data_IF_523438114518
#
_entry.id   IF_523438114518
#
_cell.length_a   1.000
_cell.length_b   1.000
_cell.length_c   1.000
_cell.angle_alpha   90.00
_cell.angle_beta   90.00
_cell.angle_gamma   90.00
#
_symmetry.space_group_name_H-M   'P 1'
#
loop_
_entity.id
_entity.type
_entity.pdbx_description
1 polymer ?
#
# COMPACT_ATOMS: atom_id res chain seq x y z
N UNK A 1 6.46 -16.83 10.46
CA UNK A 1 6.44 -15.30 10.00
C UNK A 1 7.40 -14.53 9.59
N UNK A 2 8.57 -14.16 11.17
CA UNK A 2 9.57 -13.34 10.65
C UNK A 2 10.54 -14.01 9.89
N UNK A 3 10.84 -14.94 9.37
CA UNK A 3 11.80 -15.37 8.20
C UNK A 3 11.03 -15.25 6.97
N UNK A 4 10.34 -14.99 6.95
CA UNK A 4 9.26 -14.63 5.35
C UNK A 4 8.84 -12.97 5.51
N UNK A 5 8.93 -12.23 6.73
CA UNK A 5 9.38 -10.55 6.15
C UNK A 5 10.49 -10.12 6.52
N UNK A 6 12.01 -10.86 6.27
CA UNK A 6 13.51 -10.65 6.30
C UNK A 6 13.45 -9.89 4.85
N UNK A 7 12.90 -10.71 3.52
CA UNK A 7 13.02 -10.35 2.29
C UNK A 7 12.17 -8.86 1.79
N UNK A 8 11.06 -8.62 2.66
CA UNK A 8 10.52 -7.61 2.80
C UNK A 8 11.44 -6.19 3.15
N UNK A 9 11.52 -6.52 4.55
CA UNK A 9 12.59 -5.74 5.30
C UNK A 9 13.66 -4.72 4.09
N UNK A 10 14.61 -6.18 3.34
CA UNK A 10 15.44 -5.83 2.99
C UNK A 10 15.33 -5.13 1.82
N UNK A 11 14.26 -5.56 0.93
CA UNK A 11 13.74 -4.76 -0.19
C UNK A 11 13.71 -3.41 0.09
N UNK A 12 12.62 -3.29 1.47
CA UNK A 12 11.80 -1.60 1.70
C UNK A 12 13.75 -1.04 2.45
N UNK A 13 14.55 -1.36 2.66
CA UNK A 13 15.49 -1.16 3.16
C UNK A 13 16.00 0.06 1.90
N UNK A 14 15.81 -0.37 0.26
CA UNK A 14 16.36 -0.25 -0.08
C UNK A 14 15.97 1.37 -1.20
N UNK A 15 14.50 1.65 -0.23
CA UNK A 15 13.94 2.55 -0.22
C UNK A 15 14.00 4.07 1.20
N UNK A 16 15.49 3.87 1.91
CA UNK A 16 15.16 4.09 3.05
C UNK A 16 16.38 5.41 2.49
N UNK A 17 16.24 6.42 3.45
CA UNK A 17 16.85 7.92 2.87
C UNK A 17 15.81 8.75 1.98
N UNK A 18 14.89 8.29 1.28
CA UNK A 18 14.05 8.82 -0.11
C UNK A 18 13.61 10.46 0.14
N UNK A 19 13.53 10.85 1.33
CA UNK A 19 12.64 11.46 1.36
C UNK A 19 11.08 12.09 2.21
N UNK A 20 10.56 10.32 2.09
CA UNK A 20 9.19 10.60 2.94
C UNK A 20 8.28 10.72 1.79
N UNK A 21 7.32 10.23 1.36
CA UNK A 21 6.55 9.90 0.53
C UNK A 21 5.18 10.65 0.67
N UNK A 22 4.94 11.46 0.08
CA UNK A 22 3.86 12.50 0.16
C UNK A 22 2.29 11.56 -0.05
N UNK A 23 1.28 10.91 0.92
CA UNK A 23 -0.05 10.44 0.33
C UNK A 23 -0.74 11.85 0.52
N UNK A 24 -1.98 11.57 -0.43
CA UNK A 24 -3.03 12.75 -0.44
C UNK A 24 -4.40 12.03 -0.26
N UNK A 25 -5.17 11.98 0.11
CA UNK A 25 -6.49 11.73 0.76
C UNK A 25 -7.26 12.45 -0.10
N UNK A 26 -8.50 12.14 -0.93
CA UNK A 26 -9.58 12.83 -1.82
C UNK A 26 -10.48 13.41 -0.88
N UNK A 27 -10.76 13.85 -1.04
CA UNK A 27 -12.21 14.55 -0.43
C UNK A 27 -13.51 13.77 -1.10
N UNK A 28 -14.38 13.47 -0.21
CA UNK A 28 -15.83 12.70 -0.82
C UNK A 28 -16.62 11.46 0.01
N UNK A 29 -17.21 11.33 -0.55
CA UNK A 29 -17.89 10.02 0.51
C UNK A 29 -17.20 8.99 0.39
N UNK A 30 -16.79 8.33 1.37
CA UNK A 30 -16.16 6.79 1.94
C UNK A 30 -16.43 5.88 0.34
N UNK A 31 -15.58 4.85 0.38
CA UNK A 31 -16.03 3.66 -1.17
C UNK A 31 -15.96 2.58 -0.10
N UNK A 32 -17.14 2.29 -0.28
CA UNK A 32 -17.62 0.61 0.15
C UNK A 32 -17.18 0.07 -0.68
N UNK A 33 -16.26 -1.22 -0.66
CA UNK A 33 -15.90 -2.70 -1.30
C UNK A 33 -15.82 -3.88 -0.34
N UNK A 34 -17.21 -4.31 -0.56
CA UNK A 34 -17.46 -5.33 0.09
C UNK A 34 -17.85 -4.86 1.35
N UNK A 35 -17.50 -5.61 2.76
CA UNK A 35 -17.75 -5.43 4.03
C UNK A 35 -16.70 -4.12 4.18
N UNK A 36 -15.74 -3.77 3.80
CA UNK A 36 -14.42 -3.23 4.19
C UNK A 36 -14.85 -1.17 3.38
N UNK A 37 -14.92 0.20 4.35
CA UNK A 37 -14.65 1.07 3.77
C UNK A 37 -13.43 1.43 4.14
N UNK A 38 -13.61 2.49 2.77
CA UNK A 38 -12.01 3.14 2.48
C UNK A 38 -12.16 4.94 1.83
N UNK A 39 -11.17 5.25 2.21
CA UNK A 39 -10.97 7.03 2.32
C UNK A 39 -9.52 6.71 0.68
N UNK A 40 -10.46 6.68 0.00
CA UNK A 40 -9.42 7.36 -1.69
C UNK A 40 -8.06 7.84 -1.68
N UNK A 41 -6.87 7.21 -1.83
CA UNK A 41 -5.73 8.04 -1.98
C UNK A 41 -5.21 8.00 -3.37
N UNK A 42 -4.77 9.22 -3.98
CA UNK A 42 -4.19 9.18 -4.96
C UNK A 42 -3.16 8.97 -5.66
N UNK A 43 -2.94 8.28 -6.20
CA UNK A 43 -2.02 7.42 -6.39
C UNK A 43 -0.63 7.95 -7.27
N UNK A 44 0.16 8.12 -6.77
CA UNK A 44 1.58 8.83 -6.71
C UNK A 44 2.52 7.82 -7.70
N UNK A 45 3.47 8.24 -8.19
CA UNK A 45 4.36 7.43 -8.88
C UNK A 45 5.19 6.70 -7.66
N UNK A 46 5.76 7.66 -6.83
CA UNK A 46 6.09 7.06 -5.91
C UNK A 46 5.44 6.17 -4.83
N UNK A 47 4.40 6.17 -4.78
CA UNK A 47 3.76 5.07 -3.53
C UNK A 47 3.21 3.71 -5.05
N UNK A 48 3.29 3.65 -6.04
CA UNK A 48 3.11 2.52 -6.64
C UNK A 48 4.28 2.06 -7.03
N UNK A 49 5.88 2.77 -6.89
CA UNK A 49 6.95 2.30 -7.13
C UNK A 49 7.27 1.37 -5.59
N UNK A 50 7.23 2.24 -4.51
CA UNK A 50 7.11 1.69 -3.17
C UNK A 50 6.10 0.18 -3.46
N UNK A 51 4.90 0.18 -3.79
CA UNK A 51 3.92 -1.01 -3.54
C UNK A 51 4.55 -1.87 -4.30
N UNK A 52 5.13 -1.30 -5.32
CA UNK A 52 5.75 -2.60 -6.56
C UNK A 52 6.98 -3.34 -5.99
N UNK A 53 7.57 -2.71 -5.47
CA UNK A 53 8.88 -2.78 -5.35
C UNK A 53 9.18 -3.86 -4.09
N UNK A 54 7.37 -3.57 -2.78
CA UNK A 54 7.39 -4.48 -1.55
C UNK A 54 6.92 -6.07 -2.40
N UNK A 55 5.86 -5.61 -3.53
CA UNK A 55 4.98 -7.08 -4.41
C UNK A 55 6.26 -7.69 -4.73
N UNK A 56 7.47 -7.22 -5.55
CA UNK A 56 7.92 -7.66 -6.06
C UNK A 56 9.37 -8.37 -5.17
N UNK A 57 9.65 -8.02 -3.90
CA UNK A 57 10.17 -8.92 -2.72
C UNK A 57 9.11 -9.85 -2.35
N UNK A 58 8.24 -10.03 -2.20
CA UNK A 58 7.75 -10.97 -1.51
C UNK A 58 7.28 -11.86 -2.42
N UNK A 59 7.19 -11.61 -3.92
CA UNK A 59 6.47 -12.45 -5.17
C UNK A 59 7.43 -14.27 -4.90
N UNK A 60 9.08 -14.38 -4.98
CA UNK A 60 8.95 -15.51 -4.53
C UNK A 60 8.78 -16.46 -3.91
N UNK A 61 7.98 -15.89 -2.67
CA UNK A 61 7.00 -16.78 -1.34
C UNK A 61 5.82 -17.20 -1.96
N UNK A 62 5.36 -16.21 -2.65
CA UNK A 62 3.89 -16.46 -2.62
C UNK A 62 3.27 -17.73 -3.80
N UNK A 63 4.28 -18.33 -4.05
CA UNK A 63 3.90 -19.91 -4.58
C UNK A 63 2.93 -19.34 -6.23
N UNK A 64 2.32 -20.01 -7.10
CA UNK A 64 1.90 -20.03 -8.46
C UNK A 64 -0.15 -18.85 -7.30
N UNK A 65 -0.10 -18.14 -7.91
CA UNK A 65 -1.21 -17.83 -7.34
C UNK A 65 -2.18 -17.43 -8.93
N UNK A 66 -3.60 -17.50 -8.29
CA UNK A 66 -4.94 -17.84 -9.00
C UNK A 66 -5.20 -16.33 -9.30
N UNK A 67 -5.77 -16.68 -10.74
CA UNK A 67 -6.52 -15.26 -11.05
C UNK A 67 -7.90 -15.43 -9.79
N UNK A 68 -8.08 -13.79 -9.38
CA UNK A 68 -9.27 -13.51 -8.79
C UNK A 68 -10.59 -14.24 -8.98
N UNK A 69 -11.87 -14.74 -9.09
CA UNK A 69 -13.39 -15.23 -9.78
C UNK A 69 -14.04 -14.00 -10.35
N UNK A 70 -13.50 -12.74 -10.08
CA UNK A 70 -14.36 -11.46 -10.28
C UNK A 70 -13.60 -11.19 -11.41
N UNK A 71 -12.08 -11.08 -11.80
CA UNK A 71 -11.62 -11.13 -13.12
C UNK A 71 -12.06 -11.77 -14.18
N UNK A 72 -12.48 -13.00 -14.19
CA UNK A 72 -13.63 -13.75 -15.26
C UNK A 72 -14.35 -12.87 -16.06
N UNK A 73 -15.12 -12.30 -15.60
CA UNK A 73 -16.12 -10.89 -15.57
C UNK A 73 -15.53 -9.86 -16.55
N UNK A 74 -14.25 -9.52 -16.64
CA UNK A 74 -14.16 -8.52 -17.16
C UNK A 74 -13.91 -8.50 -18.60
N UNK A 75 -13.81 -7.44 -19.60
CA UNK A 75 -13.11 -7.90 -20.73
C UNK A 75 -11.91 -8.57 -21.39
N UNK A 76 -11.59 -9.88 -21.85
CA UNK A 76 -10.41 -10.71 -22.69
C UNK A 76 -9.11 -9.47 -22.49
N UNK A 77 -9.28 -8.17 -22.57
CA UNK A 77 -8.26 -7.71 -23.10
C UNK A 77 -7.67 -7.10 -21.31
N UNK A 78 -8.90 -6.85 -20.75
CA UNK A 78 -8.50 -6.11 -19.61
C UNK A 78 -8.29 -7.88 -18.33
N UNK A 79 -8.31 -8.58 -18.57
CA UNK A 79 -8.17 -10.02 -18.07
C UNK A 79 -6.98 -10.51 -18.37
N UNK A 80 -6.07 -9.92 -20.13
CA UNK A 80 -4.75 -10.43 -19.46
C UNK A 80 -3.99 -9.12 -19.57
N UNK A 81 -4.29 -7.99 -19.03
CA UNK A 81 -3.49 -6.71 -18.58
C UNK A 81 -3.43 -7.60 -17.10
N UNK A 82 -4.82 -8.03 -16.42
CA UNK A 82 -4.20 -8.15 -14.95
C UNK A 82 -3.12 -9.63 -14.80
N UNK A 83 -3.31 -10.65 -15.81
CA UNK A 83 -2.73 -11.93 -15.90
C UNK A 83 -1.01 -11.60 -16.21
N UNK A 84 -1.10 -10.28 -16.01
CA UNK A 84 0.38 -10.01 -16.13
C UNK A 84 1.10 -9.75 -15.13
N UNK A 85 -0.26 -8.66 -14.26
CA UNK A 85 0.18 -7.94 -13.00
C UNK A 85 0.32 -9.10 -11.67
N UNK A 86 -0.82 -10.20 -12.19
CA UNK A 86 -0.51 -11.10 -11.42
C UNK A 86 0.20 -12.42 -11.51
N UNK A 87 1.24 -12.48 -12.44
CA UNK A 87 2.51 -12.89 -12.69
C UNK A 87 3.97 -12.35 -12.36
N UNK A 88 3.66 -10.79 -12.72
CA UNK A 88 4.78 -10.70 -11.92
C UNK A 88 4.91 -10.37 -10.28
N UNK A 89 3.94 -9.43 -10.26
CA UNK A 89 3.71 -9.00 -8.48
C UNK A 89 3.06 -9.77 -7.57
N UNK A 90 2.06 -10.98 -7.94
CA UNK A 90 1.60 -11.91 -7.34
C UNK A 90 0.32 -11.40 -6.75
N UNK A 91 -0.17 -10.58 -7.48
CA UNK A 91 -1.71 -9.86 -7.31
C UNK A 91 -2.14 -8.81 -8.29
N UNK A 92 -3.55 -8.97 -8.63
CA UNK A 92 -3.92 -8.13 -9.74
C UNK A 92 -4.43 -6.67 -9.59
N UNK A 93 -3.88 -6.18 -8.65
CA UNK A 93 -3.80 -5.06 -7.95
C UNK A 93 -2.77 -4.28 -8.01
N UNK A 94 -1.64 -4.28 -9.01
CA UNK A 94 -0.65 -3.44 -9.12
C UNK A 94 -0.58 -2.43 -10.38
N UNK A 95 0.63 -1.71 -10.09
CA UNK A 95 0.78 -0.90 -11.19
C UNK A 95 -0.41 0.27 -11.65
N UNK A 96 -1.31 0.16 -13.13
CA UNK A 96 -2.32 0.94 -13.33
C UNK A 96 -3.77 0.76 -12.18
N UNK A 97 -3.39 -0.74 -12.14
CA UNK A 97 -4.72 -0.75 -11.08
C UNK A 97 -4.10 -0.89 -9.69
N UNK A 98 -3.14 -0.01 -9.20
CA UNK A 98 -2.62 -0.30 -7.70
C UNK A 98 -3.77 1.43 -7.38
N UNK A 99 -4.82 0.69 -6.35
CA UNK A 99 -5.62 2.00 -5.57
C UNK A 99 -5.00 1.82 -3.99
N UNK A 100 -4.56 3.35 -3.96
CA UNK A 100 -4.21 3.28 -2.68
C UNK A 100 -5.53 3.68 -1.77
N UNK A 101 -5.62 3.07 -0.30
CA UNK A 101 -6.26 4.08 0.58
C UNK A 101 -6.12 3.82 1.93
N UNK A 102 -6.77 3.89 2.45
CA UNK A 102 -6.67 4.24 4.21
C UNK A 102 -8.11 3.26 4.68
N UNK A 103 -8.19 2.25 4.84
CA UNK A 103 -9.56 1.37 5.82
C UNK A 103 -10.11 2.33 6.99
N UNK A 104 -10.79 2.82 6.83
CA UNK A 104 -11.51 3.73 8.26
C UNK A 104 -12.26 2.51 8.73
N UNK A 105 -12.93 1.65 8.60
CA UNK A 105 -13.92 0.48 8.80
C UNK A 105 -14.29 -1.03 8.59
N UNK A 106 -13.99 -2.14 8.93
CA UNK A 106 -14.63 -3.02 8.59
C UNK A 106 -16.27 -3.05 9.09
N UNK A 107 -17.17 -3.02 8.06
CA UNK A 107 -19.11 -3.28 8.41
C UNK A 107 -19.32 -4.44 7.69
N UNK A 108 -19.82 -4.92 8.52
CA UNK A 108 -20.47 -6.68 7.99
C UNK A 108 -22.40 -5.64 8.00
N UNK A 109 -23.12 -5.76 6.78
CA UNK A 109 -24.69 -5.74 6.67
C UNK A 109 -24.83 -4.41 7.33
N UNK A 110 -24.16 -3.15 7.55
CA UNK A 110 -24.48 -2.00 7.95
C UNK A 110 -24.49 -0.93 6.82
N UNK A 111 -25.42 -0.02 6.81
CA UNK A 111 -25.28 1.24 5.73
C UNK A 111 -24.56 1.96 6.77
N UNK A 112 -23.72 2.58 5.85
CA UNK A 112 -22.46 3.60 6.30
C UNK A 112 -23.37 4.86 6.42
N UNK A 113 -23.40 6.17 7.39
CA UNK A 113 -23.42 6.83 7.69
C UNK A 113 -23.37 7.93 6.12
N UNK A 114 -24.15 8.60 5.79
CA UNK A 114 -23.65 9.51 4.70
C UNK A 114 -23.15 10.57 5.41
N UNK A 115 -21.18 10.60 5.02
CA UNK A 115 -20.08 11.12 5.84
C UNK A 115 -19.33 11.84 4.58
N UNK A 116 -19.30 13.05 4.33
CA UNK A 116 -18.31 13.67 3.23
C UNK A 116 -17.26 13.97 4.16
N UNK A 117 -15.57 12.93 3.89
CA UNK A 117 -14.52 12.75 4.01
C UNK A 117 -13.63 14.04 3.75
N UNK A 118 -13.27 15.10 4.38
CA UNK A 118 -12.08 16.74 3.72
C UNK A 118 -11.35 15.92 3.05
N UNK A 119 -10.86 16.92 2.27
CA UNK A 119 -9.20 16.43 1.79
C UNK A 119 -8.09 16.66 2.76
N UNK A 120 -7.14 15.41 2.78
CA UNK A 120 -6.24 15.40 3.69
C UNK A 120 -4.72 14.78 3.03
N UNK A 121 -3.61 15.78 3.50
CA UNK A 121 -2.41 15.18 3.24
C UNK A 121 -1.73 15.30 4.07
N UNK A 122 -0.70 14.10 4.30
CA UNK A 122 0.21 13.32 5.40
C UNK A 122 1.56 13.04 3.96
N UNK A 123 2.71 13.09 5.13
CA UNK A 123 3.96 12.61 4.58
C UNK A 123 4.25 11.31 5.62
N UNK A 124 4.42 9.89 5.37
CA UNK A 124 4.67 8.84 5.63
C UNK A 124 6.34 8.77 5.78
N UNK A 125 7.08 9.02 7.22
CA UNK A 125 8.17 8.57 7.33
C UNK A 125 8.67 7.37 7.67
N UNK A 126 7.77 6.55 7.69
CA UNK A 126 8.31 5.44 8.17
C UNK A 126 7.40 3.71 7.54
N UNK A 127 7.95 3.35 6.95
CA UNK A 127 7.01 1.79 6.31
C UNK A 127 7.16 0.59 7.66
N UNK A 128 6.33 -0.28 8.15
CA UNK A 128 6.36 -0.88 8.76
C UNK A 128 6.33 -2.30 7.89
N UNK A 129 6.64 -3.53 8.61
CA UNK A 129 6.21 -5.24 8.08
C UNK A 129 6.14 -5.61 9.22
N UNK A 130 4.19 -5.87 9.27
CA UNK A 130 3.42 -6.38 10.65
C UNK A 130 2.74 -8.07 9.91
N UNK A 131 2.20 -8.32 11.00
CA UNK A 131 2.08 -9.74 10.69
C UNK A 131 0.10 -9.24 10.52
N UNK A 132 -0.45 -9.65 10.01
CA UNK A 132 -1.98 -9.29 9.46
C UNK A 132 -2.85 -10.51 9.78
N UNK A 133 -3.67 -9.97 10.86
CA UNK A 133 -5.07 -10.70 11.61
C UNK A 133 -6.05 -11.08 10.12
N UNK A 134 -6.98 -11.41 11.15
CA UNK A 134 -8.24 -11.55 10.12
C UNK A 134 -8.42 -10.37 9.77
N UNK A 135 -9.52 -9.96 8.15
CA UNK A 135 -10.00 -9.18 7.50
C UNK A 135 -8.58 -8.24 6.81
N UNK A 136 -7.25 -8.20 7.39
CA UNK A 136 -6.20 -7.72 6.56
C UNK A 136 -6.14 -6.80 7.96
N UNK A 137 -6.30 -7.00 9.25
CA UNK A 137 -6.25 -5.83 10.32
C UNK A 137 -4.60 -6.17 10.51
N UNK A 138 -4.19 -5.21 10.58
CA UNK A 138 -2.57 -4.82 11.15
C UNK A 138 -2.22 -4.68 12.82
N UNK A 139 -1.97 -5.94 13.02
CA UNK A 139 -2.09 -6.43 14.80
C UNK A 139 -0.81 -5.35 15.18
N UNK A 140 -1.40 -4.83 16.62
CA UNK A 140 -0.06 -4.01 16.70
C UNK A 140 1.07 -4.46 18.09
N UNK A 141 0.92 -5.59 17.84
CA UNK A 141 2.18 -6.49 18.47
C UNK A 141 3.33 -7.31 17.35
N UNK A 142 2.34 -7.35 16.15
CA UNK A 142 2.81 -7.78 15.13
C UNK A 142 4.11 -7.40 14.47
N UNK A 143 4.61 -6.42 14.76
CA UNK A 143 5.67 -5.78 13.74
C UNK A 143 6.64 -6.57 13.83
N UNK A 144 7.67 -6.98 12.49
CA UNK A 144 8.62 -7.57 12.61
C UNK A 144 9.57 -6.41 11.98
N UNK A 145 9.38 -5.22 11.61
CA UNK A 145 10.29 -3.97 11.67
C UNK A 145 10.18 -3.01 11.34
N UNK A 146 10.91 -1.94 10.84
CA UNK A 146 9.86 -1.03 10.23
C UNK A 146 11.44 -0.24 9.36
N UNK A 147 11.16 0.96 8.66
CA UNK A 147 12.53 1.59 7.91
C UNK A 147 11.88 2.74 7.52
N UNK A 148 12.64 3.64 7.97
CA UNK A 148 12.48 5.20 7.98
C UNK A 148 12.86 5.39 6.47
N UNK A 149 11.93 6.46 6.38
CA UNK A 149 11.61 6.93 5.05
C UNK A 149 12.35 8.36 4.56
N UNK A 150 12.45 9.19 6.08
CA UNK A 150 12.93 10.48 6.51
C UNK A 150 14.45 10.69 5.54
N UNK A 151 14.89 11.76 5.01
CA UNK A 151 15.95 11.89 4.14
C UNK A 151 17.49 11.89 5.03
N UNK A 152 18.27 11.55 4.57
CA UNK A 152 19.43 11.45 5.16
C UNK A 152 19.92 12.60 5.60
N UNK A 153 20.52 13.15 6.90
CA UNK A 153 20.56 14.03 7.66
C UNK A 153 21.64 14.29 6.27
N UNK A 154 21.74 15.60 5.64
CA UNK A 154 22.32 16.09 4.66
C UNK A 154 23.79 16.38 5.08
N UNK A 155 24.57 15.59 4.45
CA UNK A 155 26.07 15.25 5.14
C UNK A 155 26.87 17.05 5.86
N UNK A 156 26.08 17.77 4.65
CA UNK A 156 26.42 19.73 5.25
C UNK A 156 25.57 19.83 6.11
N UNK A 157 25.51 19.81 7.46
CA UNK A 157 24.40 20.22 8.49
C UNK A 157 23.84 21.11 8.63
N UNK A 158 22.77 21.42 8.80
CA UNK A 158 21.25 22.61 8.39
C UNK A 158 21.77 23.60 8.28
N UNK A 159 22.08 23.90 7.05
CA UNK A 159 22.58 25.20 6.62
C UNK A 159 20.91 25.74 7.41
N UNK A 160 21.53 27.03 8.24
CA UNK A 160 20.60 28.02 8.55
C UNK A 160 20.48 28.50 7.35
N UNK A 161 19.13 28.54 6.94
CA UNK A 161 18.57 29.53 5.75
C UNK A 161 17.50 30.47 7.19
N UNK A 162 17.98 31.51 7.61
CA UNK A 162 17.70 32.64 8.38
C UNK A 162 17.29 33.67 6.48
N UNK A 163 16.10 33.37 6.32
CA UNK A 163 15.11 34.93 6.18
C UNK A 163 14.18 35.06 6.53
#
# INVERSE_FOLDING_TARGET
AEAAARPILAALQSVEGRGGIEVRLRAGAPVPVGDYIFWDAESSPALRALCEHAQQAVRPQLGMQKMPPWCDKLPAAEQASRRVYLDRFGTVNAGEFFRPHVTLAYVHGSRIPAIILPESNFRVSRLHVSAVGEYGTVLSDGEFGSVQLTAAPSPLGPLAACV
#
